data_IF_118140070839
#
_entry.id   IF_118140070839
#
_cell.length_a   1.000
_cell.length_b   1.000
_cell.length_c   1.000
_cell.angle_alpha   90.00
_cell.angle_beta   90.00
_cell.angle_gamma   90.00
#
_symmetry.space_group_name_H-M   'P 1'
#
loop_
_entity.id
_entity.type
_entity.pdbx_description
1 polymer ?
#
# COMPACT_ATOMS: atom_id res chain seq x y z
N UNK A 1 -5.57 10.92 -5.74
CA UNK A 1 -6.74 10.03 -5.80
C UNK A 1 -6.71 9.09 -6.70
N UNK A 2 -7.47 8.01 -6.56
CA UNK A 2 -7.50 6.48 -7.96
C UNK A 2 -8.50 7.30 -8.49
N UNK A 3 -8.29 6.00 -9.69
CA UNK A 3 -9.51 6.11 -10.46
C UNK A 3 -10.85 5.64 -10.11
N UNK A 4 -11.91 6.33 -9.47
CA UNK A 4 -13.32 5.39 -9.71
C UNK A 4 -13.86 5.35 -10.86
N UNK A 5 -13.55 5.11 -11.65
CA UNK A 5 -14.06 4.93 -12.87
C UNK A 5 -14.07 3.25 -12.97
N UNK A 6 -12.55 2.78 -12.54
CA UNK A 6 -12.48 1.74 -13.28
C UNK A 6 -13.15 0.40 -12.46
N UNK A 7 -13.48 -0.69 -13.48
CA UNK A 7 -14.85 -1.50 -13.13
C UNK A 7 -14.09 -2.35 -11.32
N UNK A 8 -13.09 -2.85 -11.11
CA UNK A 8 -12.63 -2.63 -10.05
C UNK A 8 -13.15 -2.06 -9.10
N UNK A 9 -13.09 -0.66 -9.01
CA UNK A 9 -13.50 -0.03 -8.16
C UNK A 9 -14.86 0.95 -8.18
N UNK A 10 -15.48 1.08 -9.10
CA UNK A 10 -16.78 1.57 -9.64
C UNK A 10 -17.91 1.30 -8.45
N UNK A 11 -17.70 0.64 -8.02
CA UNK A 11 -18.87 -0.07 -6.85
C UNK A 11 -18.22 0.50 -5.61
N UNK A 12 -16.86 0.97 -5.13
CA UNK A 12 -16.56 1.05 -4.30
C UNK A 12 -16.92 2.53 -3.41
N UNK A 13 -16.96 2.67 -2.34
CA UNK A 13 -17.65 3.91 -1.16
C UNK A 13 -16.06 4.23 -0.63
N UNK A 14 -15.36 5.48 -1.49
CA UNK A 14 -14.43 6.04 -1.11
C UNK A 14 -14.82 7.49 -0.45
N UNK A 15 -14.13 7.39 0.68
CA UNK A 15 -14.31 8.96 1.69
C UNK A 15 -12.89 9.59 1.43
N UNK A 16 -12.91 10.71 1.03
CA UNK A 16 -11.66 11.63 0.06
C UNK A 16 -11.40 12.83 1.61
N UNK A 17 -10.28 12.34 2.76
CA UNK A 17 -9.96 13.52 3.54
C UNK A 17 -8.71 14.11 2.74
N UNK A 18 -8.58 15.41 1.56
CA UNK A 18 -7.78 16.00 1.41
C UNK A 18 -7.75 17.82 1.28
N UNK A 19 -6.89 18.34 1.00
CA UNK A 19 -6.90 19.98 1.19
C UNK A 19 -7.53 20.96 -0.12
N UNK A 20 -8.18 20.26 -1.05
CA UNK A 20 -8.81 20.29 -2.09
C UNK A 20 -9.66 19.48 -2.99
N UNK A 21 -10.57 19.97 -3.53
CA UNK A 21 -11.25 19.03 -4.38
C UNK A 21 -10.41 18.44 -5.70
N UNK A 22 -9.49 17.37 -5.34
CA UNK A 22 -8.72 17.10 -6.50
C UNK A 22 -9.63 15.81 -7.63
N UNK A 23 -9.76 16.12 -8.76
CA UNK A 23 -10.61 15.07 -9.27
C UNK A 23 -9.44 13.42 -9.10
N UNK A 24 -11.15 12.69 -9.53
CA UNK A 24 -10.09 11.44 -9.33
C UNK A 24 -9.72 10.95 -10.30
N UNK A 25 -8.82 9.57 -10.21
CA UNK A 25 -8.12 8.75 -11.10
C UNK A 25 -6.17 9.89 -11.73
N UNK A 26 -6.41 10.96 -10.64
CA UNK A 26 -5.15 11.75 -10.96
C UNK A 26 -3.68 11.20 -10.27
N UNK A 27 -3.63 10.05 -9.77
CA UNK A 27 -2.87 9.37 -9.07
C UNK A 27 -2.70 7.81 -9.93
N UNK A 28 -1.96 7.42 -10.85
CA UNK A 28 -1.87 5.61 -11.42
C UNK A 28 -0.96 4.88 -10.01
N UNK A 29 -0.55 5.38 -9.07
CA UNK A 29 -0.17 4.86 -8.12
C UNK A 29 -1.24 4.72 -7.20
N UNK A 30 -1.98 5.74 -6.57
CA UNK A 30 -3.38 5.49 -5.57
C UNK A 30 -4.37 4.48 -6.48
N UNK A 31 -4.65 4.53 -7.87
CA UNK A 31 -5.62 3.71 -8.07
C UNK A 31 -4.77 2.22 -8.72
N UNK A 32 -3.80 2.35 -8.57
CA UNK A 32 -2.92 0.60 -8.01
C UNK A 32 -2.77 0.14 -6.80
N UNK A 33 -2.77 0.63 -6.02
CA UNK A 33 -2.54 0.86 -4.63
C UNK A 33 -4.03 0.06 -4.03
N UNK A 34 -5.17 1.29 -4.62
CA UNK A 34 -7.03 0.73 -4.26
C UNK A 34 -7.41 -0.27 -4.85
N UNK A 35 -6.72 -0.69 -6.11
CA UNK A 35 -7.56 -1.81 -6.46
C UNK A 35 -6.72 -2.99 -6.34
N UNK A 36 -5.59 -3.46 -5.69
CA UNK A 36 -4.42 -4.26 -5.00
C UNK A 36 -5.65 -4.21 -3.85
N UNK A 37 -6.07 -2.96 -2.86
CA UNK A 37 -6.16 -3.41 -1.63
C UNK A 37 -7.95 -4.04 -1.60
N UNK A 38 -8.69 -3.09 -2.41
CA UNK A 38 -9.85 -2.91 -2.30
C UNK A 38 -10.78 -3.32 -3.74
N UNK A 39 -10.23 -3.51 -4.72
CA UNK A 39 -11.01 -3.77 -6.31
C UNK A 39 -11.49 -4.96 -6.21
N UNK A 40 -12.93 -5.30 -6.86
CA UNK A 40 -13.00 -6.61 -7.68
C UNK A 40 -14.33 -5.87 -8.26
N UNK A 41 -13.54 -6.93 -9.61
CA UNK A 41 -14.28 -6.97 -10.62
C UNK A 41 -14.53 -8.81 -11.33
N UNK A 42 -15.59 -8.85 -10.91
CA UNK A 42 -15.99 -10.76 -11.26
C UNK A 42 -15.83 -10.77 -12.62
N UNK A 43 -15.95 -9.87 -13.91
CA UNK A 43 -15.25 -9.62 -15.11
C UNK A 43 -14.35 -9.24 -15.88
N UNK A 44 -13.05 -9.68 -14.98
CA UNK A 44 -11.81 -8.73 -15.37
C UNK A 44 -11.19 -10.00 -16.42
N UNK A 45 -10.40 -9.03 -17.39
CA UNK A 45 -9.81 -9.65 -18.41
C UNK A 45 -8.41 -8.93 -18.83
N UNK A 46 -7.19 -10.33 -18.46
CA UNK A 46 -6.36 -9.54 -19.43
C UNK A 46 -5.34 -10.49 -20.80
N UNK A 47 -5.28 -10.23 -21.73
CA UNK A 47 -4.74 -10.28 -23.15
C UNK A 47 -3.78 -11.49 -22.61
N UNK A 48 -2.90 -12.00 -21.19
CA UNK A 48 -2.17 -12.99 -21.78
C UNK A 48 -2.23 -14.31 -20.10
N UNK A 49 -3.72 -13.76 -19.18
CA UNK A 49 -4.49 -14.51 -18.62
C UNK A 49 -5.92 -14.69 -18.67
N UNK A 50 -6.37 -14.38 -19.75
CA UNK A 50 -8.12 -14.36 -20.21
C UNK A 50 -8.87 -13.79 -19.19
N UNK A 51 -9.92 -14.44 -19.08
CA UNK A 51 -11.22 -14.07 -18.05
C UNK A 51 -10.62 -14.42 -16.75
N UNK A 52 -10.86 -13.95 -15.43
CA UNK A 52 -10.87 -14.16 -14.15
C UNK A 52 -11.66 -13.35 -13.36
N UNK A 53 -11.25 -13.16 -12.04
CA UNK A 53 -12.62 -12.85 -10.85
C UNK A 53 -11.11 -11.81 -10.20
N UNK A 54 -11.45 -10.59 -10.42
CA UNK A 54 -10.59 -9.59 -9.62
C UNK A 54 -11.17 -9.54 -8.57
N UNK A 55 -9.61 -9.34 -7.04
CA UNK A 55 -9.99 -9.37 -6.27
C UNK A 55 -8.79 -9.02 -5.20
N UNK A 56 -9.02 -7.52 -4.29
CA UNK A 56 -7.93 -7.20 -3.87
C UNK A 56 -8.02 -8.12 -2.75
N UNK A 57 -6.78 -7.52 -1.54
CA UNK A 57 -6.72 -8.53 -0.23
C UNK A 57 -7.77 -8.27 0.68
N UNK A 58 -8.67 -6.95 0.60
CA UNK A 58 -10.08 -6.56 1.48
C UNK A 58 -10.89 -5.63 0.60
N UNK A 59 -11.54 -6.72 -0.33
CA UNK A 59 -12.59 -5.81 -1.11
C UNK A 59 -14.07 -5.32 -0.19
N UNK A 60 -14.06 -5.77 0.57
CA UNK A 60 -15.37 -5.55 1.34
C UNK A 60 -14.64 -4.01 2.61
N UNK A 61 -13.98 -4.04 2.52
CA UNK A 61 -13.29 -3.20 4.09
C UNK A 61 -13.93 -1.78 3.69
N UNK A 62 -13.95 -0.58 4.04
CA UNK A 62 -14.08 1.18 3.99
C UNK A 62 -13.19 1.03 3.80
N UNK A 63 -13.01 2.60 3.11
CA UNK A 63 -12.17 3.13 2.26
C UNK A 63 -11.66 4.71 2.83
N UNK A 64 -10.90 4.92 3.92
CA UNK A 64 -10.60 6.26 3.57
C UNK A 64 -9.42 6.55 3.38
N UNK A 65 -9.05 7.74 1.81
CA UNK A 65 -8.20 8.07 1.34
C UNK A 65 -7.77 9.42 1.82
N UNK A 66 -6.73 9.11 2.59
CA UNK A 66 -5.96 10.35 3.37
C UNK A 66 -4.84 11.15 1.58
N UNK A 67 -4.94 12.41 2.00
CA UNK A 67 -3.72 13.07 1.04
C UNK A 67 -2.62 13.32 2.82
N UNK A 68 -1.92 12.95 1.98
CA UNK A 68 -0.51 12.78 3.50
C UNK A 68 -0.40 14.14 4.22
N UNK A 69 -0.25 14.90 3.62
CA UNK A 69 -0.44 16.56 4.73
C UNK A 69 -1.35 16.56 5.34
N UNK A 70 -2.69 16.36 5.08
CA UNK A 70 -4.24 16.38 5.78
C UNK A 70 -3.91 15.74 6.24
N UNK A 71 -3.65 14.65 6.90
CA UNK A 71 -3.53 13.47 7.48
C UNK A 71 -2.68 13.72 8.84
N UNK A 72 -1.46 14.15 7.94
CA UNK A 72 -0.30 14.97 9.21
C UNK A 72 -1.05 16.53 10.16
N UNK A 73 -2.11 17.15 9.86
CA UNK A 73 -2.55 18.44 9.79
C UNK A 73 -3.41 17.96 10.83
N UNK A 74 -4.40 17.12 10.83
CA UNK A 74 -5.94 16.90 11.09
C UNK A 74 -5.47 15.76 12.01
N UNK A 75 -4.64 15.14 12.22
CA UNK A 75 -4.47 13.39 12.78
C UNK A 75 -2.77 13.73 13.69
N UNK A 76 -2.13 14.12 13.22
CA UNK A 76 -0.70 14.34 13.46
C UNK A 76 -0.32 15.34 14.81
N UNK A 77 -0.67 16.53 14.23
CA UNK A 77 -0.44 17.91 15.21
C UNK A 77 -1.03 17.71 15.95
N UNK A 78 -2.27 17.39 16.19
CA UNK A 78 -3.61 17.42 17.23
C UNK A 78 -3.60 16.28 18.23
N UNK A 79 -2.49 15.48 17.91
CA UNK A 79 -2.65 14.09 18.48
C UNK A 79 -3.74 12.90 18.59
N UNK A 80 -4.35 13.46 17.55
CA UNK A 80 -5.87 12.49 17.32
C UNK A 80 -5.74 11.38 16.09
N UNK A 81 -6.25 9.85 16.60
CA UNK A 81 -6.14 9.03 15.51
C UNK A 81 -7.77 9.23 14.75
N UNK A 82 -7.34 8.68 13.29
CA UNK A 82 -8.39 8.53 12.19
C UNK A 82 -9.40 7.59 12.66
N UNK A 83 -10.44 7.90 12.23
CA UNK A 83 -11.24 6.99 12.61
C UNK A 83 -10.98 5.51 11.16
N UNK A 84 -9.83 4.75 11.55
CA UNK A 84 -9.99 3.65 11.25
C UNK A 84 -8.70 2.70 12.04
N UNK A 85 -9.40 1.40 11.49
CA UNK A 85 -8.67 0.32 12.55
C UNK A 85 -7.17 0.18 12.09
N UNK A 86 -7.04 0.54 10.60
CA UNK A 86 -5.57 0.07 9.70
C UNK A 86 -5.42 1.32 8.79
N UNK A 87 -3.94 1.59 9.65
CA UNK A 87 -3.19 2.50 8.29
C UNK A 87 -2.33 1.80 7.62
N UNK A 88 -2.74 1.78 6.41
CA UNK A 88 -1.78 1.72 4.77
C UNK A 88 -0.71 2.54 4.60
N UNK A 89 0.35 2.54 4.41
CA UNK A 89 0.98 3.70 3.81
C UNK A 89 2.02 3.06 2.98
N UNK A 90 1.86 3.33 1.89
CA UNK A 90 2.84 2.78 0.36
C UNK A 90 3.55 3.89 0.24
N UNK A 91 4.23 4.31 0.82
CA UNK A 91 4.85 5.95 0.84
C UNK A 91 6.06 6.17 1.37
N UNK A 92 6.91 7.14 1.66
CA UNK A 92 8.09 6.99 2.37
C UNK A 92 8.85 8.00 2.26
N UNK A 93 9.91 8.95 2.99
CA UNK A 93 10.95 9.30 3.29
C UNK A 93 12.24 8.57 3.91
N UNK A 94 13.42 8.72 3.35
CA UNK A 94 14.68 8.61 3.76
C UNK A 94 15.09 8.76 5.67
N UNK A 95 14.56 9.87 5.81
CA UNK A 95 14.91 10.56 7.14
C UNK A 95 13.70 10.39 7.56
N UNK A 96 13.93 10.29 9.12
CA UNK A 96 12.94 9.84 9.99
C UNK A 96 12.84 11.48 10.46
N UNK A 97 11.47 11.98 10.60
CA UNK A 97 11.43 13.27 11.19
C UNK A 97 9.90 13.44 12.17
N UNK A 98 9.46 14.81 12.42
CA UNK A 98 8.64 14.91 13.38
C UNK A 98 7.49 14.00 13.39
N UNK A 99 6.85 13.84 11.83
CA UNK A 99 5.91 13.52 11.61
C UNK A 99 6.27 11.87 11.72
N UNK A 100 7.07 11.11 11.69
CA UNK A 100 7.45 9.73 11.96
C UNK A 100 6.86 10.01 14.02
N UNK A 101 7.65 10.01 14.41
CA UNK A 101 7.42 10.79 15.40
C UNK A 101 6.15 10.30 16.29
N UNK A 102 5.35 11.53 14.96
CA UNK A 102 3.98 11.87 15.89
C UNK A 102 3.04 10.75 15.35
N UNK A 103 3.51 9.79 14.17
CA UNK A 103 2.27 8.41 13.85
C UNK A 103 3.07 7.37 15.06
N UNK A 104 3.79 7.34 15.56
CA UNK A 104 4.56 6.36 16.51
C UNK A 104 3.43 6.70 17.75
N UNK A 105 3.71 7.74 18.07
CA UNK A 105 2.75 8.32 19.40
C UNK A 105 1.33 8.18 19.01
N UNK A 106 0.42 8.02 17.74
CA UNK A 106 -0.70 7.44 17.51
C UNK A 106 -0.90 6.11 17.79
N UNK A 107 0.07 5.37 17.40
CA UNK A 107 -0.31 4.00 17.41
C UNK A 107 0.03 3.84 19.24
N UNK A 108 1.40 4.61 19.92
CA UNK A 108 1.67 4.17 21.06
C UNK A 108 0.26 3.89 22.04
N UNK A 109 -0.75 5.79 21.79
CA UNK A 109 -1.80 5.62 22.57
C UNK A 109 -2.91 4.90 21.94
N UNK A 110 -3.42 4.88 21.19
CA UNK A 110 -4.57 4.38 20.92
C UNK A 110 -4.63 3.12 19.87
N UNK A 111 -3.10 2.43 20.07
CA UNK A 111 -3.28 0.88 20.08
C UNK A 111 -4.13 0.76 17.91
N UNK A 112 -3.57 2.06 16.94
CA UNK A 112 -3.66 2.10 15.61
C UNK A 112 -2.65 0.96 15.00
N UNK A 113 -2.87 0.36 14.10
CA UNK A 113 -2.17 -0.77 13.44
C UNK A 113 -1.33 0.12 12.27
N UNK A 114 -0.42 0.01 12.15
CA UNK A 114 -0.10 0.99 11.06
C UNK A 114 1.07 0.13 9.68
N UNK A 115 1.13 -0.05 8.83
CA UNK A 115 1.64 -1.10 8.07
C UNK A 115 1.89 0.14 6.78
N UNK A 116 3.21 -0.45 6.46
CA UNK A 116 4.31 0.99 5.85
C UNK A 116 5.18 0.09 5.05
N UNK A 117 5.17 0.51 3.81
CA UNK A 117 6.83 -0.15 2.91
C UNK A 117 7.94 0.58 3.11
N UNK A 118 8.77 -0.46 3.19
CA UNK A 118 10.18 -0.15 3.63
C UNK A 118 10.70 0.37 2.82
N UNK A 119 10.28 0.45 1.47
CA UNK A 119 11.75 1.23 0.46
C UNK A 119 11.93 0.54 -0.63
N UNK A 120 12.32 1.02 -1.50
CA UNK A 120 12.42 -0.21 -3.11
C UNK A 120 14.24 0.00 -3.54
N UNK A 121 14.60 -0.10 -2.59
CA UNK A 121 15.80 -0.58 -2.73
C UNK A 121 17.10 -0.68 -3.68
N UNK A 122 16.97 0.27 -4.42
CA UNK A 122 17.60 0.43 -5.55
C UNK A 122 18.87 0.33 -5.66
N UNK A 123 19.95 0.85 -4.89
CA UNK A 123 21.16 -0.26 -4.38
C UNK A 123 20.91 -0.96 -2.76
N UNK A 124 22.00 -1.44 -2.96
CA UNK A 124 22.34 -2.62 -1.71
C UNK A 124 22.84 -1.26 -0.24
N UNK A 125 22.77 -0.54 -0.56
CA UNK A 125 22.78 0.39 0.76
C UNK A 125 21.95 1.47 1.07
N UNK A 126 20.84 1.12 0.06
CA UNK A 126 19.47 2.30 -0.08
C UNK A 126 19.15 2.57 0.91
N UNK A 127 18.89 3.58 1.84
CA UNK A 127 18.02 3.72 3.17
C UNK A 127 16.89 2.95 3.39
N UNK A 128 16.10 2.41 4.26
CA UNK A 128 14.45 2.02 4.83
C UNK A 128 14.07 3.78 5.03
N UNK A 129 12.91 3.57 4.12
CA UNK A 129 11.82 4.39 4.32
C UNK A 129 11.20 4.59 5.84
N UNK A 130 11.33 5.55 6.13
CA UNK A 130 9.90 5.59 7.14
C UNK A 130 8.40 6.27 6.25
N UNK A 131 7.46 5.78 7.10
CA UNK A 131 7.40 5.69 7.93
C UNK A 131 7.51 4.29 8.16
N UNK A 132 7.78 3.21 7.08
CA UNK A 132 7.78 1.85 7.35
C UNK A 132 8.92 1.23 8.10
N UNK A 133 10.32 2.37 8.30
CA UNK A 133 11.41 2.02 9.17
C UNK A 133 11.57 2.64 10.78
N UNK A 134 9.67 2.96 11.47
CA UNK A 134 9.86 3.33 12.16
C UNK A 134 9.34 2.35 13.24
N UNK A 135 9.53 2.30 14.65
CA UNK A 135 9.45 1.14 15.75
C UNK A 135 8.57 0.41 15.73
N UNK A 136 7.28 1.68 15.97
CA UNK A 136 5.91 1.29 16.05
C UNK A 136 5.02 0.84 14.83
N UNK A 137 5.77 1.08 13.68
CA UNK A 137 4.83 0.59 12.39
C UNK A 137 5.38 -0.59 11.92
N UNK A 138 4.26 -1.57 10.97
CA UNK A 138 4.78 -2.39 10.70
C UNK A 138 5.35 -2.25 9.20
N UNK A 139 6.51 -2.73 9.16
CA UNK A 139 7.59 -2.47 8.03
C UNK A 139 7.35 -3.31 7.13
N UNK A 140 7.27 -3.01 5.79
CA UNK A 140 6.99 -4.28 4.59
C UNK A 140 7.91 -3.91 3.68
N UNK A 141 8.76 -5.37 3.86
CA UNK A 141 10.20 -5.85 2.43
C UNK A 141 8.83 -6.26 1.05
N UNK A 142 9.79 -6.91 -0.08
CA UNK A 142 9.76 -7.14 -0.67
C UNK A 142 10.17 -9.04 -1.15
N UNK A 143 9.00 -9.45 -1.72
CA UNK A 143 9.96 -10.73 -2.03
C UNK A 143 9.26 -10.55 -3.86
N UNK A 144 10.37 -10.91 -4.28
CA UNK A 144 10.35 -10.89 -5.85
C UNK A 144 9.22 -12.10 -6.22
N UNK A 145 8.60 -11.82 -7.49
CA UNK A 145 8.10 -13.16 -7.86
C UNK A 145 9.25 -13.46 -9.27
N UNK A 146 9.23 -14.83 -9.56
CA UNK A 146 9.89 -15.60 -10.17
C UNK A 146 10.08 -14.66 -11.60
N UNK A 147 11.06 -14.08 -12.14
CA UNK A 147 10.81 -13.77 -13.37
C UNK A 147 11.15 -14.80 -14.88
N UNK A 148 9.86 -14.92 -15.53
CA UNK A 148 9.59 -15.90 -16.77
C UNK A 148 8.76 -15.02 -17.59
N UNK A 149 8.61 -15.19 -18.65
CA UNK A 149 7.59 -14.75 -20.27
C UNK A 149 6.08 -15.17 -19.74
N UNK A 150 6.22 -15.96 -18.70
CA UNK A 150 4.71 -16.51 -18.46
C UNK A 150 4.24 -15.46 -17.46
N UNK A 151 3.12 -14.26 -17.32
CA UNK A 151 2.42 -13.69 -17.04
C UNK A 151 2.54 -14.15 -15.75
N UNK A 152 1.48 -15.43 -15.43
CA UNK A 152 0.70 -16.37 -14.50
C UNK A 152 1.51 -16.34 -13.55
N UNK A 153 2.63 -17.20 -14.53
CA UNK A 153 4.02 -18.06 -12.91
C UNK A 153 4.52 -16.79 -12.15
N UNK A 154 4.87 -15.63 -13.17
CA UNK A 154 5.21 -14.48 -12.44
C UNK A 154 4.15 -13.94 -11.65
N UNK A 155 3.09 -13.95 -11.57
CA UNK A 155 2.31 -13.71 -10.84
C UNK A 155 1.78 -14.66 -9.40
N UNK A 156 1.86 -15.88 -9.46
CA UNK A 156 1.77 -17.14 -8.66
C UNK A 156 2.74 -17.63 -7.79
N UNK A 157 4.00 -17.22 -8.21
CA UNK A 157 5.41 -17.92 -7.93
C UNK A 157 6.34 -16.85 -7.61
N UNK A 158 7.03 -16.43 -6.16
CA UNK A 158 8.27 -15.83 -5.73
C UNK A 158 9.40 -16.37 -6.03
N UNK A 159 10.46 -15.54 -5.97
CA UNK A 159 11.64 -15.94 -6.09
C UNK A 159 12.31 -15.94 -4.67
N UNK A 160 13.42 -15.01 -4.65
CA UNK A 160 14.37 -14.26 -3.64
C UNK A 160 13.97 -13.02 -2.85
N UNK A 161 13.98 -12.18 -1.64
CA UNK A 161 13.72 -11.11 -1.59
C UNK A 161 15.59 -10.71 -2.23
N UNK A 162 15.40 -9.62 -3.33
CA UNK A 162 16.51 -9.14 -3.78
C UNK A 162 16.82 -7.62 -3.20
N UNK A 163 17.64 -7.41 -2.42
CA UNK A 163 18.34 -5.83 -2.36
C UNK A 163 17.98 -4.35 -3.41
N UNK A 164 17.80 -5.17 -4.39
CA UNK A 164 17.37 -3.83 -5.67
C UNK A 164 15.94 -3.76 -5.61
N UNK A 165 15.28 -4.56 -4.95
CA UNK A 165 13.87 -4.17 -5.04
C UNK A 165 12.93 -3.65 -3.56
N UNK A 166 13.80 -4.23 -2.60
CA UNK A 166 13.48 -4.01 -1.57
C UNK A 166 14.70 -3.20 -0.24
N UNK A 167 14.21 -2.52 0.23
CA UNK A 167 15.09 -1.60 1.05
C UNK A 167 15.26 -2.78 2.65
N UNK A 168 16.30 -2.79 2.78
CA UNK A 168 16.86 -4.21 4.04
C UNK A 168 17.17 -3.18 5.29
N UNK A 169 17.24 -3.65 6.57
CA UNK A 169 17.76 -3.25 7.64
C UNK A 169 19.19 -3.56 7.87
N UNK A 170 19.74 -3.46 8.99
CA UNK A 170 19.08 -2.82 10.33
C UNK A 170 18.60 -1.66 9.90
N UNK A 171 17.67 -0.71 10.87
CA UNK A 171 17.81 0.69 10.89
C UNK A 171 18.85 1.43 11.36
N UNK A 172 19.42 2.68 11.54
CA UNK A 172 20.44 3.02 11.91
C UNK A 172 20.99 3.22 13.22
N UNK A 173 19.86 3.19 14.03
CA UNK A 173 19.68 2.48 15.46
C UNK A 173 19.40 1.17 15.61
N UNK A 174 20.31 0.41 14.60
CA UNK A 174 20.24 -1.26 14.57
C UNK A 174 19.00 -1.68 14.72
N UNK A 175 17.67 -1.01 14.84
CA UNK A 175 16.18 -2.35 14.87
C UNK A 175 16.10 -3.06 13.54
N UNK A 176 15.40 -4.03 13.74
CA UNK A 176 15.57 -5.37 12.48
C UNK A 176 14.35 -4.60 12.10
N UNK A 177 14.46 -4.49 10.65
CA UNK A 177 13.67 -4.03 9.20
C UNK A 177 13.72 -4.46 8.30
N UNK A 178 12.87 -5.23 7.41
CA UNK A 178 11.81 -4.76 7.15
C UNK A 178 11.06 -5.58 8.38
N UNK A 179 9.76 -5.76 9.07
CA UNK A 179 9.64 -6.73 9.90
C UNK A 179 9.00 -8.16 9.34
N UNK A 180 8.58 -7.87 8.00
CA UNK A 180 7.52 -9.20 7.33
C UNK A 180 8.08 -8.63 6.40
N UNK A 181 7.74 -9.45 4.74
CA UNK A 181 8.00 -9.49 3.47
C UNK A 181 6.74 -9.82 2.50
N UNK A 182 6.35 -9.40 1.48
CA UNK A 182 5.48 -9.60 1.02
C UNK A 182 5.85 -9.69 -0.54
N UNK A 183 4.44 -10.24 -1.30
CA UNK A 183 4.65 -10.33 -2.96
C UNK A 183 4.39 -8.85 -3.37
N UNK A 184 5.66 -8.33 -4.05
CA UNK A 184 5.14 -6.96 -4.54
C UNK A 184 4.63 -6.76 -5.93
N UNK A 185 4.64 -7.50 -7.09
CA UNK A 185 4.02 -7.71 -8.28
C UNK A 185 2.71 -8.63 -8.19
N UNK A 186 1.75 -7.47 -8.33
CA UNK A 186 0.00 -7.73 -8.22
C UNK A 186 -0.35 -7.43 -9.59
N UNK A 187 -0.92 -7.89 -9.93
CA UNK A 187 -2.12 -7.23 -11.00
C UNK A 187 -2.81 -6.20 -10.73
N UNK A 188 -2.63 -4.95 -10.90
CA UNK A 188 -3.57 -3.76 -10.60
C UNK A 188 -4.06 -3.01 -11.78
N UNK A 189 -5.17 -2.09 -11.44
CA UNK A 189 -5.93 -1.40 -12.27
C UNK A 189 -4.95 -0.52 -13.11
N UNK A 190 -5.39 0.27 -14.12
CA UNK A 190 -4.61 0.88 -14.80
C UNK A 190 -5.33 2.32 -14.99
N UNK A 191 -5.15 3.34 -14.36
CA UNK A 191 -6.04 4.94 -14.42
C UNK A 191 -6.43 5.48 -15.33
N UNK A 192 -6.40 4.95 -16.90
CA UNK A 192 -6.96 5.62 -17.74
C UNK A 192 -7.96 4.73 -18.50
N UNK A 193 -7.64 3.50 -18.53
CA UNK A 193 -8.51 2.33 -18.90
C UNK A 193 -9.14 1.69 -17.78
N UNK A 194 -10.96 1.80 -17.77
CA UNK A 194 -11.36 0.78 -16.90
C UNK A 194 -11.96 -0.10 -16.69
N UNK A 195 -10.69 -0.84 -17.82
CA UNK A 195 -11.37 -2.31 -18.14
C UNK A 195 -9.70 -3.23 -18.00
N UNK A 196 -8.46 -2.52 -17.43
CA UNK A 196 -7.56 -3.07 -18.15
C UNK A 196 -6.52 -3.16 -16.84
N UNK A 197 -5.79 -4.04 -16.73
CA UNK A 197 -5.19 -4.79 -15.64
C UNK A 197 -3.14 -5.12 -15.94
N UNK A 198 -2.70 -4.76 -15.25
CA UNK A 198 -1.68 -4.35 -15.47
C UNK A 198 -0.46 -5.24 -14.54
N UNK A 199 0.37 -5.84 -14.73
CA UNK A 199 1.45 -5.98 -13.55
C UNK A 199 2.24 -4.95 -13.01
N UNK A 200 1.90 -4.72 -11.79
CA UNK A 200 2.62 -3.65 -10.91
C UNK A 200 4.64 -3.70 -10.73
N UNK A 201 5.22 -4.79 -11.19
CA UNK A 201 6.56 -5.56 -10.80
C UNK A 201 6.51 -5.45 -9.42
N UNK A 202 7.89 -5.54 -9.22
CA UNK A 202 8.13 -6.05 -7.74
C UNK A 202 8.61 -4.85 -7.16
N UNK A 203 7.73 -4.08 -6.02
CA UNK A 203 8.25 -2.43 -5.25
C UNK A 203 7.06 -2.92 -3.57
N UNK A 204 7.50 -1.77 -3.21
CA UNK A 204 7.06 -2.03 -1.84
C UNK A 204 6.13 -1.66 -1.58
N UNK A 205 5.89 -0.52 -2.21
CA UNK A 205 4.13 0.05 -2.44
C UNK A 205 3.24 -0.75 -3.19
N UNK A 206 3.22 -1.82 -3.52
CA UNK A 206 2.04 -2.51 -3.40
C UNK A 206 2.83 -4.33 -3.04
N UNK A 207 3.46 -4.09 -1.98
CA UNK A 207 3.33 -5.60 -1.67
C UNK A 207 3.00 -5.02 0.11
N UNK A 208 2.96 -3.93 0.56
CA UNK A 208 2.30 -2.95 1.55
C UNK A 208 0.63 -3.40 1.66
N UNK A 209 0.40 -2.87 0.56
CA UNK A 209 -1.36 -3.26 0.63
C UNK A 209 -1.78 -4.86 0.53
N UNK A 210 -0.73 -6.06 0.33
CA UNK A 210 -1.10 -7.41 0.24
C UNK A 210 -1.06 -7.43 1.80
N UNK A 211 -0.67 -7.06 2.50
CA UNK A 211 -0.10 -7.30 4.39
C UNK A 211 -1.53 -6.74 4.55
N UNK A 212 -2.21 -7.66 4.22
CA UNK A 212 -3.91 -7.32 4.65
C UNK A 212 -3.89 -8.12 6.08
N UNK A 213 -4.02 -7.67 7.74
CA UNK A 213 -4.85 -8.12 8.93
C UNK A 213 -5.45 -8.33 8.75
N UNK A 214 -6.14 -9.19 7.97
CA UNK A 214 -7.33 -9.84 8.63
C UNK A 214 -7.77 -10.25 10.11
N UNK A 215 -8.46 -8.88 10.43
CA UNK A 215 -9.66 -9.05 12.13
C UNK A 215 -10.45 -9.54 11.14
N UNK A 216 -11.04 -10.61 12.40
CA UNK A 216 -12.14 -11.12 11.60
C UNK A 216 -13.37 -10.91 12.59
N UNK A 217 -13.52 -9.92 13.82
CA UNK A 217 -14.51 -9.32 13.93
C UNK A 217 -15.10 -8.02 13.52
N UNK A 218 -15.01 -7.48 12.63
CA UNK A 218 -15.68 -6.75 11.59
C UNK A 218 -15.09 -6.31 10.28
N UNK A 219 -16.43 -5.56 9.65
CA UNK A 219 -15.60 -4.68 8.47
C UNK A 219 -14.69 -3.69 8.63
N UNK A 220 -13.62 -3.57 8.94
CA UNK A 220 -12.82 -2.98 9.25
C UNK A 220 -12.01 -1.83 8.16
N UNK A 221 -12.32 -0.21 8.48
CA UNK A 221 -12.40 0.76 8.67
C UNK A 221 -10.65 1.15 8.08
N UNK A 222 -9.98 1.21 6.94
CA UNK A 222 -9.18 1.68 6.13
C UNK A 222 -8.57 2.46 5.68
N UNK A 223 -7.58 3.67 6.62
CA UNK A 223 -7.28 4.66 6.13
C UNK A 223 -5.58 4.79 4.80
N UNK A 224 -5.92 5.04 3.86
CA UNK A 224 -4.89 4.87 2.68
C UNK A 224 -4.41 6.07 2.78
N UNK A 225 -3.01 6.34 2.90
CA UNK A 225 -1.35 7.17 2.72
C UNK A 225 -1.26 7.79 1.12
N UNK A 226 -2.31 8.24 0.45
CA UNK A 226 -1.36 8.41 -0.60
C UNK A 226 -0.54 9.89 -1.15
N UNK A 227 0.35 9.83 -2.00
CA UNK A 227 0.65 11.40 -2.88
C UNK A 227 -0.09 11.88 -3.71
#
# INVERSE_FOLDING_TARGET
RPSTEHNCLAEKQFSFNDQAELLAGISPHSTAICSILFGKDPNAFNPQLGQFYYQGAAPEAKADIYEFWHFLINNVFPGTPPDADIITASIGNQFEDWWTRGIESLVERYGLIVVAGIGNGSNVHDPLLYPGAAANVIGVGVVDSVNTENLAANLAHFSLAYPEHSSFGPTADGRCKPDIVAGGNCLAADSNEPDRYGPTGSWSSFSTPVVWVNCPEFEPEVAVFLW
#
